data_IF_234876691385
#
_entry.id   IF_234876691385
#
_cell.length_a   1.000
_cell.length_b   1.000
_cell.length_c   1.000
_cell.angle_alpha   90.00
_cell.angle_beta   90.00
_cell.angle_gamma   90.00
#
_symmetry.space_group_name_H-M   'P 1'
#
loop_
_entity.id
_entity.type
_entity.pdbx_description
1 polymer ?
#
# COMPACT_ATOMS: atom_id res chain seq x y z
N UNK A 1 -30.33 -7.05 20.71
CA UNK A 1 -29.48 -6.51 20.20
C UNK A 1 -28.93 -7.86 19.37
N UNK A 2 -28.44 -6.66 18.26
CA UNK A 2 -27.57 -7.68 17.38
C UNK A 2 -26.31 -7.23 17.20
N UNK A 3 -25.37 -7.99 17.31
CA UNK A 3 -24.00 -7.89 17.37
C UNK A 3 -23.75 -8.30 15.82
N UNK A 4 -23.83 -7.32 15.04
CA UNK A 4 -23.04 -7.24 13.41
C UNK A 4 -21.39 -7.70 14.01
N UNK A 5 -21.69 -9.17 13.70
CA UNK A 5 -20.20 -9.22 13.24
C UNK A 5 -19.54 -8.85 12.22
N UNK A 6 -18.20 -8.29 11.88
CA UNK A 6 -17.40 -7.28 11.11
C UNK A 6 -17.40 -9.21 9.80
N UNK A 7 -17.41 -8.17 8.54
CA UNK A 7 -17.14 -9.31 7.55
C UNK A 7 -15.52 -9.88 7.48
N UNK A 8 -15.46 -10.97 7.65
CA UNK A 8 -14.06 -11.75 7.41
C UNK A 8 -13.07 -10.82 6.47
N UNK A 9 -12.16 -10.62 6.52
CA UNK A 9 -10.86 -10.29 5.98
C UNK A 9 -10.71 -10.76 4.29
N UNK A 10 -10.98 -12.23 4.69
CA UNK A 10 -11.09 -13.17 2.98
C UNK A 10 -12.25 -12.69 2.26
N UNK A 11 -13.60 -12.55 2.62
CA UNK A 11 -14.69 -12.09 2.02
C UNK A 11 -14.10 -10.86 1.53
N UNK A 12 -14.12 -9.72 2.34
CA UNK A 12 -13.92 -8.62 1.78
C UNK A 12 -12.32 -7.75 0.56
N UNK A 13 -11.33 -9.24 0.99
CA UNK A 13 -10.21 -9.47 0.15
C UNK A 13 -10.99 -9.68 -1.15
N UNK A 14 -11.74 -10.64 -1.35
CA UNK A 14 -12.41 -11.10 -2.67
C UNK A 14 -12.73 -10.06 -3.59
N UNK A 15 -13.33 -8.85 -3.66
CA UNK A 15 -13.72 -7.50 -3.99
C UNK A 15 -12.29 -6.87 -4.62
N UNK A 16 -11.38 -8.12 -4.81
CA UNK A 16 -10.06 -7.05 -5.33
C UNK A 16 -9.55 -8.31 -6.10
N UNK A 17 -8.90 -8.16 -7.39
CA UNK A 17 -8.46 -8.95 -7.88
C UNK A 17 -7.23 -9.02 -7.85
N UNK A 18 -6.38 -7.85 -6.97
CA UNK A 18 -5.05 -8.26 -6.39
C UNK A 18 -4.70 -7.03 -5.17
N UNK A 19 -5.28 -7.53 -4.13
CA UNK A 19 -5.14 -6.95 -2.73
C UNK A 19 -3.70 -6.74 -2.26
N UNK A 20 -4.16 -5.38 -2.02
CA UNK A 20 -3.14 -5.11 -0.66
C UNK A 20 -3.23 -4.70 0.59
N UNK A 21 -2.86 -5.08 1.67
CA UNK A 21 -3.59 -4.85 2.75
C UNK A 21 -2.41 -3.56 3.38
N UNK A 22 -3.17 -2.39 3.53
CA UNK A 22 -2.51 -1.73 4.79
C UNK A 22 -2.95 -1.43 5.65
N UNK A 23 -1.74 -1.48 6.64
CA UNK A 23 -1.96 -1.57 7.90
C UNK A 23 -2.58 0.13 8.47
N UNK A 24 -3.44 0.27 9.52
CA UNK A 24 -4.21 1.44 9.91
C UNK A 24 -4.79 1.54 10.94
N UNK A 25 -4.42 0.60 11.73
CA UNK A 25 -4.45 0.82 12.90
C UNK A 25 -2.81 2.26 13.37
N UNK A 26 -3.04 2.94 14.63
CA UNK A 26 -2.74 4.16 15.18
C UNK A 26 -2.37 3.59 16.53
N UNK A 27 -2.37 2.13 17.04
CA UNK A 27 -1.99 1.93 18.63
C UNK A 27 -0.90 3.09 19.50
N UNK A 28 -0.16 3.42 18.49
CA UNK A 28 1.15 3.73 18.92
C UNK A 28 2.04 3.28 19.30
N UNK A 29 2.08 1.68 19.18
CA UNK A 29 2.94 0.61 19.71
C UNK A 29 3.59 0.43 18.45
N UNK A 30 3.04 0.41 17.31
CA UNK A 30 4.13 -0.24 16.23
C UNK A 30 3.70 1.02 15.13
N UNK A 31 5.01 1.85 14.72
CA UNK A 31 5.22 2.90 13.82
C UNK A 31 5.17 2.49 12.50
N UNK A 32 3.43 1.55 12.48
CA UNK A 32 3.63 0.81 11.07
C UNK A 32 2.39 1.53 10.24
N UNK A 33 2.21 2.13 10.85
CA UNK A 33 1.00 2.97 9.97
C UNK A 33 1.28 3.55 8.54
N UNK A 34 0.56 2.82 7.77
CA UNK A 34 0.48 2.96 6.11
C UNK A 34 1.61 2.12 5.71
N UNK A 35 2.23 1.05 6.45
CA UNK A 35 2.73 -0.05 6.00
C UNK A 35 1.72 -0.90 5.01
N UNK A 36 1.90 -1.63 4.10
CA UNK A 36 1.58 -2.36 3.17
C UNK A 36 2.25 -3.62 3.01
N UNK A 37 1.43 -4.59 2.51
CA UNK A 37 1.96 -5.91 1.89
C UNK A 37 0.69 -6.34 1.07
N UNK A 38 1.90 -7.15 0.05
CA UNK A 38 0.73 -7.82 -1.06
C UNK A 38 1.51 -9.43 -1.33
N UNK A 39 0.81 -9.85 -1.50
CA UNK A 39 1.49 -12.05 -2.52
C UNK A 39 2.34 -11.34 -3.33
N UNK A 40 3.26 -11.81 -3.46
CA UNK A 40 4.17 -11.33 -4.21
C UNK A 40 5.07 -13.01 -4.34
N UNK A 41 4.81 -13.09 -5.87
CA UNK A 41 4.64 -14.56 -6.48
C UNK A 41 5.83 -16.05 -6.05
N UNK A 42 6.26 -16.41 -5.21
CA UNK A 42 7.19 -17.22 -4.88
C UNK A 42 7.89 -16.42 -3.67
N UNK A 43 7.93 -15.58 -3.02
CA UNK A 43 8.76 -14.75 -1.86
C UNK A 43 7.49 -14.33 -0.70
N UNK A 44 6.56 -14.19 -1.26
CA UNK A 44 5.30 -13.99 0.14
C UNK A 44 3.62 -15.10 0.24
N UNK A 45 3.51 -14.98 1.01
CA UNK A 45 1.95 -15.69 0.95
C UNK A 45 1.31 -15.04 2.04
N UNK A 46 -0.28 -15.03 1.98
CA UNK A 46 -1.19 -14.82 2.92
C UNK A 46 -1.72 -15.85 3.20
N UNK A 47 -2.22 -16.28 3.63
CA UNK A 47 -3.82 -16.98 4.41
C UNK A 47 -4.53 -16.29 5.93
N UNK A 48 -5.23 -17.10 6.06
CA UNK A 48 -6.60 -16.46 6.88
C UNK A 48 -6.89 -17.33 7.85
N UNK A 49 -7.20 -17.14 9.09
CA UNK A 49 -7.44 -17.77 10.20
C UNK A 49 -8.44 -17.21 11.49
N UNK A 50 -9.64 -18.37 11.02
CA UNK A 50 -10.69 -17.51 12.16
C UNK A 50 -10.39 -17.58 13.29
N UNK A 51 -10.77 -16.70 14.22
CA UNK A 51 -10.61 -16.63 15.92
C UNK A 51 -11.71 -16.77 16.04
N UNK A 52 -11.97 -16.91 17.84
CA UNK A 52 -13.01 -16.22 18.36
C UNK A 52 -13.52 -14.66 18.61
N UNK A 53 -12.65 -13.79 18.01
CA UNK A 53 -12.97 -12.21 17.71
C UNK A 53 -12.74 -11.83 16.75
N UNK A 54 -12.77 -12.60 15.33
CA UNK A 54 -12.75 -12.32 14.16
C UNK A 54 -11.83 -12.83 13.01
N UNK A 55 -11.80 -12.85 12.32
CA UNK A 55 -10.73 -13.13 11.46
C UNK A 55 -9.35 -12.28 10.85
N UNK A 56 -7.97 -13.20 11.13
CA UNK A 56 -6.83 -12.56 10.70
C UNK A 56 -6.30 -12.99 9.87
N UNK A 57 -5.49 -12.11 9.34
CA UNK A 57 -4.55 -12.20 7.56
C UNK A 57 -3.16 -12.34 8.95
N UNK A 58 -2.71 -13.74 8.22
CA UNK A 58 -1.41 -13.78 8.26
C UNK A 58 -0.36 -13.63 6.88
N UNK A 59 0.94 -12.64 7.35
CA UNK A 59 1.43 -12.52 5.85
C UNK A 59 3.22 -13.18 6.41
N UNK A 60 3.17 -14.12 5.41
CA UNK A 60 4.59 -14.48 5.45
C UNK A 60 5.11 -14.07 4.40
N UNK A 61 6.88 -13.64 4.63
CA UNK A 61 7.34 -13.11 3.50
C UNK A 61 9.08 -13.43 3.53
N UNK A 62 9.28 -14.96 3.11
CA UNK A 62 10.61 -15.74 3.35
C UNK A 62 11.98 -15.34 1.91
N UNK A 63 13.07 -15.16 2.09
CA UNK A 63 13.90 -14.96 1.45
C UNK A 63 14.38 -15.76 0.82
N UNK A 64 14.82 -15.26 -0.58
CA UNK A 64 15.03 -15.84 -1.79
C UNK A 64 15.34 -17.54 -2.14
N UNK A 65 15.72 -18.16 -0.77
CA UNK A 65 16.93 -19.81 -0.65
C UNK A 65 15.47 -20.44 0.46
N UNK A 66 14.04 -19.47 0.70
CA UNK A 66 13.33 -20.33 1.48
C UNK A 66 13.93 -20.48 3.07
N UNK A 67 15.09 -19.69 3.68
CA UNK A 67 15.96 -20.26 4.60
C UNK A 67 15.27 -19.28 5.57
N UNK A 68 14.63 -18.63 5.90
CA UNK A 68 13.87 -18.07 7.19
C UNK A 68 12.48 -17.01 6.15
N UNK A 69 11.41 -17.37 6.36
CA UNK A 69 9.94 -17.12 6.65
C UNK A 69 9.52 -16.46 7.79
N UNK A 70 9.27 -15.00 7.91
CA UNK A 70 8.73 -14.20 8.96
C UNK A 70 7.55 -14.44 8.57
N UNK A 71 6.66 -15.04 9.29
CA UNK A 71 5.22 -14.59 9.38
C UNK A 71 4.60 -13.69 10.65
N UNK A 72 3.65 -12.56 9.93
CA UNK A 72 3.48 -11.28 10.87
C UNK A 72 1.88 -11.57 10.84
N UNK A 73 1.44 -11.80 11.72
CA UNK A 73 -0.39 -11.50 12.00
C UNK A 73 -0.92 -10.12 12.25
N UNK A 74 -2.05 -10.02 11.67
CA UNK A 74 -3.10 -8.90 11.48
C UNK A 74 -4.45 -8.82 11.96
N UNK A 75 -4.79 -8.47 12.66
CA UNK A 75 -6.40 -7.95 12.90
C UNK A 75 -7.12 -7.86 11.63
N UNK A 76 -8.12 -8.37 11.04
CA UNK A 76 -8.43 -8.01 9.72
C UNK A 76 -9.35 -6.51 9.97
N UNK A 77 -9.58 -6.10 11.17
CA UNK A 77 -10.26 -4.59 11.83
C UNK A 77 -9.39 -3.76 11.32
N UNK A 78 -7.37 -4.03 11.42
CA UNK A 78 -7.07 -3.23 11.26
C UNK A 78 -5.85 -3.00 10.02
N UNK A 79 -6.69 -3.59 8.60
CA UNK A 79 -6.46 -3.43 7.60
C UNK A 79 -7.61 -2.68 6.40
N UNK A 80 -6.85 -1.75 6.28
CA UNK A 80 -7.68 -1.23 4.92
C UNK A 80 -7.12 -2.32 3.59
N UNK A 81 -8.26 -2.98 3.19
CA UNK A 81 -7.79 -3.31 1.51
C UNK A 81 -7.87 -2.12 0.25
N UNK A 82 -6.89 -2.49 -0.65
CA UNK A 82 -7.19 -1.95 -1.70
C UNK A 82 -6.80 -2.28 -2.81
N UNK A 83 -7.41 -2.29 -4.36
CA UNK A 83 -6.34 -3.06 -5.58
C UNK A 83 -5.14 -2.67 -5.79
N UNK A 84 -4.20 -3.36 -6.03
CA UNK A 84 -3.14 -2.95 -6.87
C UNK A 84 -3.03 -2.62 -8.36
N UNK A 85 -2.94 -1.72 -8.78
CA UNK A 85 -3.33 -1.63 -10.05
C UNK A 85 -1.81 -1.17 -11.08
N UNK A 86 -1.66 -1.89 -11.59
CA UNK A 86 -0.36 -1.76 -12.82
C UNK A 86 -0.95 -1.38 -13.60
N UNK A 87 0.83 0.48 -13.19
CA UNK A 87 0.82 1.19 -14.73
C UNK A 87 1.98 1.10 -15.45
N UNK A 88 1.90 1.65 -16.98
CA UNK A 88 2.79 1.90 -17.69
C UNK A 88 4.04 2.51 -16.90
N UNK A 89 5.45 1.75 -16.58
CA UNK A 89 6.66 2.05 -15.79
C UNK A 89 7.18 3.57 -16.66
N UNK A 90 8.32 4.43 -16.54
CA UNK A 90 8.78 5.46 -16.83
C UNK A 90 7.84 6.32 -17.53
N UNK A 91 6.84 6.22 -17.58
CA UNK A 91 5.65 7.43 -17.71
C UNK A 91 5.91 8.76 -17.20
N UNK A 92 6.04 9.97 -17.86
CA UNK A 92 6.39 11.04 -17.17
C UNK A 92 5.38 11.50 -16.43
N UNK A 93 5.35 12.00 -15.63
CA UNK A 93 3.74 13.30 -14.97
C UNK A 93 4.56 14.25 -14.45
N UNK A 94 4.08 15.35 -14.73
CA UNK A 94 3.67 16.68 -14.13
C UNK A 94 3.13 16.87 -12.73
N UNK A 95 3.38 17.22 -11.85
CA UNK A 95 2.34 17.63 -10.66
C UNK A 95 1.72 18.87 -11.30
N UNK A 96 0.24 19.18 -11.33
CA UNK A 96 -1.02 20.02 -11.34
C UNK A 96 -1.13 20.99 -10.24
N UNK A 97 -0.67 20.55 -9.27
CA UNK A 97 -0.83 21.58 -7.64
C UNK A 97 0.46 20.89 -6.62
N UNK A 98 0.78 21.58 -6.18
CA UNK A 98 1.53 21.41 -4.88
C UNK A 98 1.31 20.54 -4.18
N UNK A 99 2.28 19.43 -3.82
CA UNK A 99 1.41 18.46 -3.18
C UNK A 99 2.96 17.23 -2.22
N UNK A 100 1.82 16.73 -1.02
CA UNK A 100 2.71 16.07 -0.11
C UNK A 100 3.36 14.62 -0.65
N UNK A 101 4.56 14.47 -0.89
CA UNK A 101 4.99 13.05 -1.06
C UNK A 101 5.07 12.26 0.22
N UNK A 102 4.71 10.70 0.26
CA UNK A 102 4.76 9.86 0.76
C UNK A 102 5.50 8.69 0.89
N UNK A 103 5.61 8.17 2.34
CA UNK A 103 6.56 7.14 2.14
C UNK A 103 5.78 5.61 2.06
N UNK A 104 4.14 6.01 1.92
CA UNK A 104 3.24 5.29 2.04
C UNK A 104 1.69 5.54 1.17
N UNK A 105 1.24 4.68 0.08
CA UNK A 105 0.13 4.86 -0.63
C UNK A 105 -1.10 5.05 0.45
N UNK A 106 -1.90 5.89 1.30
CA UNK A 106 -1.83 6.29 2.40
C UNK A 106 -2.80 7.70 2.56
N UNK A 107 -4.06 8.05 2.36
CA UNK A 107 -4.74 9.01 3.02
C UNK A 107 -4.38 9.28 4.57
N UNK A 108 -3.83 10.46 4.81
CA UNK A 108 -3.71 10.72 6.17
C UNK A 108 -2.37 10.15 6.66
N UNK A 109 -1.43 9.48 6.10
CA UNK A 109 -0.33 8.65 6.63
C UNK A 109 0.53 10.50 6.01
N UNK A 110 1.56 10.31 7.42
CA UNK A 110 2.65 11.85 6.88
C UNK A 110 3.09 11.90 5.52
N UNK A 111 3.01 13.47 5.71
CA UNK A 111 3.56 13.84 4.38
C UNK A 111 5.49 13.79 4.69
N UNK A 112 6.32 13.48 3.88
CA UNK A 112 8.29 13.26 4.21
C UNK A 112 8.75 14.77 3.29
N UNK A 113 7.87 14.82 2.54
CA UNK A 113 8.68 16.01 1.40
C UNK A 113 7.14 16.53 1.12
N UNK A 114 7.71 17.59 0.57
CA UNK A 114 6.69 18.64 -0.07
C UNK A 114 7.62 18.99 -1.62
N UNK A 115 6.41 18.65 -2.94
CA UNK A 115 6.68 19.23 -4.14
C UNK A 115 6.14 20.25 -4.73
N UNK A 116 6.43 21.07 -5.36
CA UNK A 116 5.34 22.33 -6.12
C UNK A 116 5.30 21.71 -7.09
N UNK A 117 4.16 22.21 -7.60
CA UNK A 117 2.98 22.71 -8.99
C UNK A 117 4.62 22.62 -10.20
N UNK A 118 4.70 21.55 -10.95
CA UNK A 118 5.74 21.80 -11.97
C UNK A 118 6.54 20.74 -11.92
N UNK A 119 7.03 20.09 -10.74
CA UNK A 119 7.84 19.11 -10.49
C UNK A 119 7.31 18.29 -11.28
N UNK A 120 8.32 17.15 -11.71
CA UNK A 120 8.21 16.24 -12.83
C UNK A 120 8.64 14.69 -12.20
N UNK A 121 7.83 13.93 -12.72
CA UNK A 121 8.59 12.51 -11.63
C UNK A 121 7.97 11.70 -12.96
N UNK A 122 8.83 10.33 -12.41
CA UNK A 122 8.77 9.08 -13.85
C UNK A 122 7.75 7.67 -12.91
N UNK A 123 7.04 7.27 -13.00
CA UNK A 123 6.17 6.47 -12.87
C UNK A 123 7.20 4.48 -12.71
N UNK A 124 6.95 4.15 -11.70
CA UNK A 124 7.13 3.02 -10.94
C UNK A 124 6.74 1.86 -11.24
N UNK A 125 5.43 2.46 -12.05
CA UNK A 125 4.34 1.07 -12.20
C UNK A 125 3.35 0.90 -11.35
N UNK A 126 3.21 1.68 -10.25
CA UNK A 126 2.09 0.53 -9.25
C UNK A 126 1.67 1.89 -8.51
N UNK A 127 0.10 1.37 -8.52
CA UNK A 127 -0.88 2.65 -7.82
C UNK A 127 -1.16 1.67 -6.87
N UNK A 128 -1.54 2.24 -5.41
CA UNK A 128 -2.35 1.41 -4.76
C UNK A 128 -3.19 2.52 -4.13
N UNK A 129 -4.63 2.31 -3.72
CA UNK A 129 -5.43 2.98 -2.74
C UNK A 129 -4.99 4.71 -3.66
N UNK A 130 -5.33 5.23 -5.05
CA UNK A 130 -5.93 6.41 -5.59
C UNK A 130 -3.85 7.33 -5.47
N UNK A 131 -2.86 6.61 -5.27
CA UNK A 131 -1.22 6.76 -5.05
C UNK A 131 -0.72 5.94 -6.02
N UNK A 132 0.01 6.86 -6.88
CA UNK A 132 1.25 6.82 -7.58
C UNK A 132 2.66 6.20 -7.01
N UNK A 133 3.33 5.16 -6.92
CA UNK A 133 4.89 5.16 -6.82
C UNK A 133 5.51 5.76 -7.87
N UNK A 134 6.11 6.84 -8.03
CA UNK A 134 6.89 7.54 -8.47
C UNK A 134 8.07 8.10 -8.00
N UNK A 135 9.41 8.11 -9.11
CA UNK A 135 10.75 8.96 -8.60
C UNK A 135 10.62 9.93 -9.14
N UNK A 136 11.33 10.49 -8.32
CA UNK A 136 11.87 12.48 -8.18
C UNK A 136 12.95 12.04 -9.42
N UNK A 137 12.92 13.05 -10.65
CA UNK A 137 13.71 13.33 -11.63
C UNK A 137 15.06 14.03 -10.75
N UNK A 138 14.69 15.20 -10.07
CA UNK A 138 15.59 16.05 -9.20
C UNK A 138 16.53 14.66 -8.24
N UNK A 139 15.88 14.00 -7.60
CA UNK A 139 16.18 12.79 -6.62
C UNK A 139 15.69 11.60 -6.88
N UNK A 140 16.60 10.43 -8.01
CA UNK A 140 15.83 9.14 -8.40
C UNK A 140 16.44 7.90 -7.53
N UNK A 141 16.51 8.87 -6.65
CA UNK A 141 16.96 7.23 -5.48
C UNK A 141 15.95 7.32 -4.57
N UNK A 142 14.85 8.16 -4.43
CA UNK A 142 13.82 7.86 -3.37
C UNK A 142 12.09 7.90 -3.91
N UNK A 143 11.42 6.50 -3.62
CA UNK A 143 10.33 6.18 -4.38
C UNK A 143 9.66 7.11 -3.27
N UNK A 144 8.50 7.85 -3.93
CA UNK A 144 7.24 8.32 -3.19
C UNK A 144 6.35 7.64 -3.90
N UNK A 145 4.90 8.11 -2.96
CA UNK A 145 3.86 8.37 -3.55
C UNK A 145 3.02 9.46 -3.38
N UNK A 146 2.87 9.88 -4.82
CA UNK A 146 1.97 10.66 -4.65
C UNK A 146 0.58 10.22 -4.98
N UNK A 147 -0.47 11.17 -5.07
CA UNK A 147 -2.32 11.35 -5.52
C UNK A 147 -2.14 10.93 -7.02
N UNK A 148 -2.75 10.42 -7.43
CA UNK A 148 -2.99 10.32 -8.92
C UNK A 148 -3.57 10.89 -9.80
N UNK A 149 -4.31 11.73 -9.27
CA UNK A 149 -5.29 12.83 -9.54
C UNK A 149 -5.06 14.35 -9.79
N UNK A 150 -3.34 13.87 -9.41
CA UNK A 150 -2.61 15.47 -8.97
C UNK A 150 -1.55 15.36 -10.19
N UNK A 151 -1.22 14.32 -10.94
CA UNK A 151 -0.31 13.56 -11.81
C UNK A 151 -1.10 13.90 -13.20
N UNK A 152 -0.48 14.92 -13.81
CA UNK A 152 -0.71 15.01 -15.37
C UNK A 152 0.82 14.26 -16.26
N UNK A 153 0.01 13.02 -17.31
CA UNK A 153 1.12 12.53 -17.80
C UNK A 153 1.80 13.61 -18.97
N UNK A 154 2.92 13.54 -18.77
CA UNK A 154 3.99 14.70 -20.32
C UNK A 154 4.86 14.04 -20.96
N UNK A 155 4.87 14.52 -21.87
CA UNK A 155 5.91 13.63 -22.95
C UNK A 155 7.18 14.34 -22.81
#
# INVERSE_FOLDING_TARGET
MVVFKEVPIEIRSSFYNNPTYIYINRDGITNNYGSYFREQGGYSYISFWDTNNGQRLNYCSGDSDGSYDPCIYYLGTDLKIAETISRESNVRYELTKDAGGKSTPLNGAKTETMYAKGNTFSSHGTEINGYLEVLSESDPKSYTWLPVDLLKPVK
#
